data_IF_745338469204
#
_entry.id   IF_745338469204
#
_cell.length_a   1.000
_cell.length_b   1.000
_cell.length_c   1.000
_cell.angle_alpha   90.00
_cell.angle_beta   90.00
_cell.angle_gamma   90.00
#
_symmetry.space_group_name_H-M   'P 1'
#
loop_
_entity.id
_entity.type
_entity.pdbx_description
1 polymer ?
#
# COMPACT_ATOMS: atom_id res chain seq x y z
N UNK A 1 -10.93 -17.60 -77.19
CA UNK A 1 -11.39 -16.94 -76.51
C UNK A 1 -11.28 -17.61 -74.61
N UNK A 2 -10.40 -16.37 -74.15
CA UNK A 2 -9.53 -17.03 -72.84
C UNK A 2 -10.57 -16.43 -71.64
N UNK A 3 -11.28 -17.26 -70.97
CA UNK A 3 -12.27 -16.63 -69.52
C UNK A 3 -11.23 -16.11 -68.86
N UNK A 4 -11.00 -15.20 -68.08
CA UNK A 4 -10.22 -14.60 -67.34
C UNK A 4 -11.19 -14.20 -66.10
N UNK A 5 -10.81 -15.57 -65.00
CA UNK A 5 -11.82 -15.82 -64.24
C UNK A 5 -11.50 -14.51 -62.79
N UNK A 6 -12.42 -13.67 -62.65
CA UNK A 6 -12.09 -12.53 -61.89
C UNK A 6 -12.22 -12.22 -60.67
N UNK A 7 -11.43 -13.53 -60.15
CA UNK A 7 -11.76 -13.67 -58.44
C UNK A 7 -10.30 -14.02 -57.62
N UNK A 8 -9.40 -13.86 -58.50
CA UNK A 8 -7.98 -13.22 -58.16
C UNK A 8 -7.20 -11.81 -57.56
N UNK A 9 -7.88 -11.21 -58.32
CA UNK A 9 -7.61 -9.85 -58.18
C UNK A 9 -7.98 -8.92 -56.84
N UNK A 10 -8.98 -9.69 -56.08
CA UNK A 10 -9.78 -9.11 -54.72
C UNK A 10 -8.96 -9.54 -53.43
N UNK A 11 -8.26 -10.35 -53.74
CA UNK A 11 -7.33 -10.69 -52.71
C UNK A 11 -5.66 -10.15 -52.18
N UNK A 12 -5.59 -9.44 -53.10
CA UNK A 12 -4.30 -8.71 -53.09
C UNK A 12 -4.30 -7.12 -52.40
N UNK A 13 -5.51 -7.10 -52.28
CA UNK A 13 -5.46 -5.24 -51.56
C UNK A 13 -6.04 -5.01 -50.08
N UNK A 14 -6.44 -6.11 -49.87
CA UNK A 14 -6.59 -6.28 -48.28
C UNK A 14 -5.18 -6.50 -46.90
N UNK A 15 -3.88 -7.17 -47.39
CA UNK A 15 -3.00 -7.37 -46.90
C UNK A 15 -2.29 -6.09 -46.45
N UNK A 16 -2.22 -5.32 -47.74
CA UNK A 16 -1.07 -4.41 -48.16
C UNK A 16 -1.20 -3.29 -46.89
N UNK A 17 -2.79 -3.07 -46.45
CA UNK A 17 -2.58 -1.83 -45.08
C UNK A 17 -2.53 -2.54 -44.07
N UNK A 18 -3.52 -4.06 -43.89
CA UNK A 18 -2.85 -4.13 -42.54
C UNK A 18 -2.00 -4.83 -41.82
N UNK A 19 -0.94 -4.79 -42.02
CA UNK A 19 0.17 -4.93 -41.62
C UNK A 19 1.65 -4.44 -41.26
N UNK A 20 0.93 -2.76 -42.10
CA UNK A 20 1.51 -1.12 -41.66
C UNK A 20 1.17 -0.47 -40.31
N UNK A 21 -0.12 -0.52 -39.94
CA UNK A 21 -0.75 -0.06 -39.19
C UNK A 21 -0.25 -0.75 -37.69
N UNK A 22 -0.56 -1.65 -37.69
CA UNK A 22 -0.68 -2.80 -36.36
C UNK A 22 0.93 -2.98 -35.32
N UNK A 23 1.95 -2.00 -36.46
CA UNK A 23 3.10 -1.85 -36.28
C UNK A 23 3.71 -0.52 -35.40
N UNK A 24 2.53 0.36 -35.47
CA UNK A 24 2.85 1.84 -34.52
C UNK A 24 2.25 1.72 -33.79
N UNK A 25 1.35 1.00 -32.82
CA UNK A 25 0.67 0.74 -31.81
C UNK A 25 1.70 -0.02 -30.49
N UNK A 26 2.59 -0.44 -30.94
CA UNK A 26 3.73 -1.11 -29.69
C UNK A 26 4.20 0.41 -28.89
N UNK A 27 3.06 0.97 -28.27
CA UNK A 27 3.31 1.94 -27.46
C UNK A 27 3.96 1.36 -26.38
N UNK A 28 5.34 1.91 -25.76
CA UNK A 28 5.45 1.20 -24.78
C UNK A 28 4.86 1.75 -23.68
N UNK A 29 4.39 1.17 -23.07
CA UNK A 29 3.90 0.82 -22.18
C UNK A 29 4.48 0.86 -20.89
N UNK A 30 5.55 2.00 -20.54
CA UNK A 30 5.72 2.47 -19.53
C UNK A 30 5.02 2.29 -18.12
N UNK A 31 5.10 1.09 -17.60
CA UNK A 31 4.54 0.72 -16.51
C UNK A 31 5.15 1.96 -15.47
N UNK A 32 4.76 3.07 -15.43
CA UNK A 32 5.43 3.99 -13.72
C UNK A 32 4.58 3.23 -13.14
N UNK A 33 6.39 2.72 -12.39
CA UNK A 33 6.20 1.84 -11.03
C UNK A 33 5.35 2.75 -9.94
N UNK A 34 4.32 2.76 -9.86
CA UNK A 34 3.51 2.99 -8.30
C UNK A 34 4.39 3.07 -7.09
N UNK A 35 4.34 3.72 -6.41
CA UNK A 35 5.09 4.02 -5.13
C UNK A 35 3.82 3.62 -4.04
N UNK A 36 4.19 2.52 -3.79
CA UNK A 36 3.65 1.53 -2.54
C UNK A 36 2.67 2.70 -1.85
N UNK A 37 1.34 3.00 -1.32
CA UNK A 37 0.95 3.56 -0.08
C UNK A 37 0.54 2.60 1.11
N UNK A 38 0.76 3.36 2.21
CA UNK A 38 0.23 2.60 3.46
C UNK A 38 -1.28 2.53 2.81
N UNK A 39 -2.33 1.35 2.70
CA UNK A 39 -3.36 1.91 3.63
C UNK A 39 -4.15 1.67 4.63
N UNK A 40 -5.70 2.33 4.82
CA UNK A 40 -6.31 2.02 6.36
C UNK A 40 -6.26 0.87 6.28
N UNK A 41 -6.94 0.47 7.75
CA UNK A 41 -7.17 -0.98 8.35
C UNK A 41 -8.34 -1.40 7.33
N UNK A 42 -8.45 -2.64 7.18
CA UNK A 42 -9.19 -3.36 6.25
C UNK A 42 -9.20 -3.11 5.29
N UNK A 43 -8.48 -2.57 4.28
CA UNK A 43 -7.68 -2.52 2.63
C UNK A 43 -7.44 -4.02 2.15
N UNK A 44 -8.36 -4.47 1.25
CA UNK A 44 -7.89 -5.67 0.60
C UNK A 44 -6.02 -5.42 -0.08
N UNK A 45 -6.10 -6.30 -1.44
CA UNK A 45 -4.83 -6.04 -1.97
C UNK A 45 -4.70 -4.76 -2.78
N UNK A 46 -3.90 -4.52 -3.24
CA UNK A 46 -3.94 -3.16 -3.51
C UNK A 46 -4.72 -2.57 -5.31
N UNK A 47 -5.05 -3.94 -6.02
CA UNK A 47 -5.76 -4.01 -6.75
C UNK A 47 -7.19 -3.87 -6.34
N UNK A 48 -7.50 -4.77 -5.78
CA UNK A 48 -8.76 -5.25 -5.27
C UNK A 48 -9.23 -3.65 -4.77
N UNK A 49 -8.74 -3.08 -3.57
CA UNK A 49 -9.32 -2.06 -2.93
C UNK A 49 -9.04 -0.60 -4.18
N UNK A 50 -8.36 -0.40 -5.24
CA UNK A 50 -8.45 0.13 -6.00
C UNK A 50 -9.78 0.10 -6.89
N UNK A 51 -10.23 -1.11 -7.32
CA UNK A 51 -11.34 -1.09 -7.71
C UNK A 51 -12.67 -1.02 -6.77
N UNK A 52 -12.83 -1.20 -5.51
CA UNK A 52 -13.55 -1.20 -4.75
C UNK A 52 -13.67 0.09 -4.01
N UNK A 53 -12.92 0.83 -3.90
CA UNK A 53 -12.83 2.43 -3.36
C UNK A 53 -13.69 2.83 -4.36
N UNK A 54 -14.51 3.73 -4.22
CA UNK A 54 -15.48 4.72 -4.05
C UNK A 54 -14.82 6.39 -4.54
N UNK A 55 -13.73 6.50 -3.86
CA UNK A 55 -13.53 7.63 -3.40
C UNK A 55 -14.18 9.05 -2.66
N UNK A 56 -14.93 8.43 -2.02
CA UNK A 56 -16.14 9.22 -1.37
C UNK A 56 -15.65 10.02 -0.37
N UNK A 57 -14.10 9.79 0.51
CA UNK A 57 -13.63 10.48 1.97
C UNK A 57 -14.19 10.27 3.15
N UNK A 58 -15.32 8.90 3.46
CA UNK A 58 -15.72 8.99 4.42
C UNK A 58 -14.76 8.85 5.63
N UNK A 59 -13.98 7.46 5.08
CA UNK A 59 -13.16 6.86 6.07
C UNK A 59 -12.22 8.15 6.79
N UNK A 60 -11.95 9.17 5.91
CA UNK A 60 -11.08 9.87 6.13
C UNK A 60 -11.58 10.94 7.50
N UNK A 61 -13.01 11.57 6.97
CA UNK A 61 -14.06 12.27 7.83
C UNK A 61 -14.71 11.44 9.40
N UNK A 62 -14.36 10.05 9.64
CA UNK A 62 -14.67 9.16 10.83
C UNK A 62 -13.39 8.97 11.35
N UNK A 63 -12.31 8.92 10.84
CA UNK A 63 -11.24 9.23 11.87
C UNK A 63 -10.94 9.93 12.81
N UNK A 64 -11.21 9.61 13.87
CA UNK A 64 -10.94 10.37 15.09
C UNK A 64 -9.72 10.76 15.08
N UNK A 65 -8.40 10.26 14.89
CA UNK A 65 -7.52 11.04 14.80
C UNK A 65 -6.22 11.80 14.18
N UNK A 66 -7.34 11.74 12.64
CA UNK A 66 -6.76 12.33 12.01
C UNK A 66 -5.59 12.05 11.12
N UNK A 67 -5.34 10.66 11.37
CA UNK A 67 -4.80 9.65 10.42
C UNK A 67 -4.77 9.45 9.06
N UNK A 68 -5.77 9.75 8.62
CA UNK A 68 -6.10 9.12 7.12
C UNK A 68 -6.21 10.55 6.31
N UNK A 69 -5.10 10.76 4.92
CA UNK A 69 -5.63 11.07 4.28
C UNK A 69 -5.71 11.11 2.48
N UNK A 70 -6.46 11.56 2.02
CA UNK A 70 -6.77 11.59 0.30
C UNK A 70 -4.95 11.59 -0.25
N UNK A 71 -5.10 10.84 -1.43
CA UNK A 71 -3.99 11.16 -2.37
C UNK A 71 -4.42 12.72 -2.89
N UNK A 72 -3.36 13.42 -3.76
CA UNK A 72 -3.70 14.34 -4.53
C UNK A 72 -4.61 14.00 -5.67
N UNK A 73 -5.26 14.76 -6.45
CA UNK A 73 -5.84 14.46 -7.26
C UNK A 73 -4.97 14.30 -8.14
N UNK A 74 -4.97 13.04 -9.59
CA UNK A 74 -4.00 12.81 -10.69
C UNK A 74 -4.70 11.81 -11.84
N UNK A 75 -3.94 11.60 -12.10
CA UNK A 75 -4.54 10.67 -13.73
C UNK A 75 -4.19 8.95 -13.56
N UNK A 76 -3.67 9.13 -12.09
CA UNK A 76 -3.70 7.80 -11.80
C UNK A 76 -4.53 6.72 -10.86
N UNK A 77 -4.77 5.58 -10.99
CA UNK A 77 -5.90 4.80 -10.60
C UNK A 77 -5.94 5.10 -8.77
N UNK A 78 -4.73 6.08 -8.18
CA UNK A 78 -4.39 6.10 -6.85
C UNK A 78 -5.56 7.33 -6.29
N UNK A 79 -5.57 8.43 -7.40
CA UNK A 79 -6.01 9.30 -6.93
C UNK A 79 -7.26 9.26 -6.60
N UNK A 80 -7.47 10.37 -4.97
CA UNK A 80 -8.45 10.59 -4.35
C UNK A 80 -8.38 9.40 -3.67
N UNK A 81 -7.40 8.72 -3.38
CA UNK A 81 -8.24 7.29 -2.65
C UNK A 81 -7.24 7.51 -0.97
N UNK A 82 -7.77 7.43 -0.04
CA UNK A 82 -6.82 7.16 1.73
C UNK A 82 -5.85 6.66 1.78
N UNK A 83 -4.96 6.96 2.54
CA UNK A 83 -3.34 6.64 2.70
C UNK A 83 -3.17 7.11 4.30
N UNK A 84 -2.01 6.20 4.95
CA UNK A 84 -1.68 6.35 6.03
C UNK A 84 -0.07 7.42 5.84
N UNK A 85 0.47 8.62 6.00
CA UNK A 85 1.23 9.30 6.15
C UNK A 85 1.96 8.51 7.83
N UNK A 86 2.72 7.41 8.32
CA UNK A 86 3.01 7.05 9.56
C UNK A 86 3.28 7.85 10.39
N UNK A 87 4.84 8.39 9.45
CA UNK A 87 5.60 9.54 9.93
C UNK A 87 4.92 10.98 10.80
N UNK A 88 3.59 10.98 9.88
CA UNK A 88 3.52 12.34 10.61
C UNK A 88 1.98 11.84 11.40
N UNK A 89 1.32 11.35 10.99
CA UNK A 89 0.37 10.42 12.19
C UNK A 89 -0.40 9.16 11.76
N UNK A 90 -0.10 8.62 12.58
CA UNK A 90 0.14 7.00 12.97
C UNK A 90 -1.08 6.02 13.04
N UNK A 91 -1.47 5.26 12.58
CA UNK A 91 -3.19 4.76 12.83
C UNK A 91 -2.83 4.09 14.18
N UNK A 92 -3.86 5.15 14.94
CA UNK A 92 -4.04 4.59 16.69
C UNK A 92 -4.68 3.54 16.72
N UNK A 93 -5.02 3.07 16.38
CA UNK A 93 -6.37 1.73 16.15
C UNK A 93 -7.52 2.17 16.67
N UNK A 94 -7.72 2.90 16.47
CA UNK A 94 -9.31 3.55 17.28
C UNK A 94 -9.23 3.33 18.81
N UNK A 95 -8.08 3.36 19.53
CA UNK A 95 -8.11 3.23 21.00
C UNK A 95 -8.78 4.30 21.85
N UNK A 96 -9.76 4.04 22.59
CA UNK A 96 -10.64 4.59 23.02
C UNK A 96 -11.70 4.46 22.64
N UNK A 97 -12.13 3.82 21.32
CA UNK A 97 -13.73 3.48 20.94
C UNK A 97 -13.65 1.94 20.40
N UNK A 98 -15.22 1.55 20.51
CA UNK A 98 -15.77 0.39 20.28
C UNK A 98 -14.94 -0.81 19.13
N UNK A 99 -14.42 0.51 17.79
CA UNK A 99 -14.85 0.18 16.57
C UNK A 99 -14.14 0.37 15.75
N UNK A 100 -12.97 0.23 14.90
CA UNK A 100 -12.38 0.65 13.63
C UNK A 100 -13.25 1.94 12.57
N UNK A 101 -13.66 2.87 12.70
CA UNK A 101 -14.72 4.28 12.52
C UNK A 101 -13.73 3.99 10.91
N UNK A 102 -12.92 4.08 10.45
CA UNK A 102 -12.99 4.04 9.09
C UNK A 102 -13.33 2.69 8.29
N UNK A 103 -13.29 1.68 9.00
CA UNK A 103 -13.83 0.13 8.39
C UNK A 103 -15.19 0.75 8.36
N UNK A 104 -15.61 0.68 9.72
CA UNK A 104 -17.16 1.12 10.01
C UNK A 104 -18.03 2.10 8.65
N UNK A 105 -17.67 3.36 8.42
CA UNK A 105 -18.01 4.55 7.37
C UNK A 105 -17.85 4.12 5.90
N UNK A 106 -16.99 2.75 5.99
CA UNK A 106 -16.57 2.49 4.65
C UNK A 106 -17.91 1.91 3.68
N UNK A 107 -18.34 2.47 2.56
CA UNK A 107 -19.56 1.67 1.94
C UNK A 107 -19.38 0.79 1.04
N UNK A 108 -18.36 0.67 0.77
CA UNK A 108 -18.21 -0.50 -0.81
C UNK A 108 -17.19 -1.56 -0.43
N UNK A 109 -17.22 -1.82 0.86
CA UNK A 109 -16.23 -2.82 1.34
C UNK A 109 -14.78 -2.61 0.61
N UNK A 110 -14.46 -1.67 0.32
CA UNK A 110 -12.74 -1.40 -0.01
C UNK A 110 -12.08 -1.33 1.66
N UNK A 111 -12.77 -1.01 2.44
CA UNK A 111 -12.14 -1.55 3.80
C UNK A 111 -12.96 -2.81 4.51
N UNK A 112 -12.11 -3.98 4.16
CA UNK A 112 -13.17 -5.06 5.30
C UNK A 112 -13.30 -4.88 6.08
N UNK A 113 -13.96 -5.60 6.60
CA UNK A 113 -14.39 -6.09 8.27
C UNK A 113 -13.04 -6.85 8.99
N UNK A 114 -12.83 -6.63 9.68
CA UNK A 114 -11.51 -7.82 10.49
C UNK A 114 -12.15 -8.00 11.85
N UNK A 115 -12.40 -9.40 12.48
CA UNK A 115 -12.63 -9.79 13.58
C UNK A 115 -11.53 -9.07 14.63
N UNK A 116 -10.54 -9.23 14.73
CA UNK A 116 -9.77 -8.20 15.46
C UNK A 116 -8.79 -7.30 15.25
N UNK A 117 -8.16 -6.53 15.87
CA UNK A 117 -7.27 -5.38 15.73
C UNK A 117 -6.00 -6.12 15.00
N UNK A 118 -5.36 -7.46 15.80
CA UNK A 118 -4.50 -8.73 15.14
C UNK A 118 -4.36 -8.98 14.14
N UNK A 119 -6.22 -8.85 13.28
CA UNK A 119 -5.96 -9.38 11.81
C UNK A 119 -5.85 -8.41 10.52
N UNK A 120 -5.15 -6.94 11.11
CA UNK A 120 -4.71 -5.69 10.16
C UNK A 120 -3.95 -6.66 9.68
N UNK A 121 -3.80 -5.76 7.99
CA UNK A 121 -2.50 -6.02 7.62
C UNK A 121 -2.44 -4.62 6.60
N UNK A 122 -1.99 -3.92 7.41
CA UNK A 122 -1.65 -2.45 6.48
C UNK A 122 0.09 -2.18 5.88
N UNK A 123 0.64 -2.75 6.74
CA UNK A 123 2.17 -3.19 6.00
C UNK A 123 3.18 -4.06 7.19
N UNK A 124 4.08 -3.61 7.00
CA UNK A 124 5.11 -4.31 7.91
C UNK A 124 6.47 -3.24 8.36
N UNK A 125 6.25 -2.76 9.55
CA UNK A 125 7.98 -2.06 10.22
C UNK A 125 9.48 -2.70 9.23
N UNK A 126 10.30 -1.88 8.90
CA UNK A 126 11.26 -2.45 8.99
C UNK A 126 12.35 -1.63 9.03
N UNK A 127 13.39 -2.05 9.93
CA UNK A 127 14.32 -1.57 10.62
C UNK A 127 15.14 -1.14 9.87
N UNK A 128 15.90 -0.11 9.75
CA UNK A 128 17.35 0.32 8.72
C UNK A 128 18.60 0.59 9.96
N UNK A 129 19.30 -0.69 9.86
CA UNK A 129 20.60 -1.04 11.27
C UNK A 129 21.29 0.17 10.67
N UNK A 130 21.43 0.91 9.26
CA UNK A 130 22.48 1.90 9.28
C UNK A 130 22.22 2.81 10.18
N UNK A 131 20.98 3.52 10.09
CA UNK A 131 20.51 4.51 11.20
C UNK A 131 19.52 4.49 12.40
N UNK A 132 19.28 3.43 12.99
CA UNK A 132 18.80 3.29 13.69
C UNK A 132 19.81 3.42 15.30
N UNK A 133 19.42 4.16 16.49
CA UNK A 133 20.23 4.19 17.78
C UNK A 133 20.48 2.74 17.91
N UNK A 134 19.69 1.51 18.51
CA UNK A 134 19.90 0.68 18.99
C UNK A 134 21.01 -0.52 18.31
N UNK A 135 20.74 -0.05 16.75
CA UNK A 135 22.18 -1.06 16.10
C UNK A 135 23.21 -0.27 15.93
N UNK A 136 23.27 1.06 16.24
CA UNK A 136 24.74 2.07 16.58
C UNK A 136 25.18 2.35 17.63
N UNK A 137 24.40 1.31 18.61
CA UNK A 137 25.40 1.49 19.88
C UNK A 137 24.74 1.99 21.36
N UNK A 138 23.82 2.95 20.97
CA UNK A 138 22.65 3.33 21.65
C UNK A 138 21.43 2.64 22.41
N UNK A 139 21.21 2.42 23.69
CA UNK A 139 20.05 1.84 24.54
C UNK A 139 18.95 2.33 23.95
N UNK A 140 18.22 2.34 23.27
CA UNK A 140 16.67 2.74 22.52
C UNK A 140 15.69 1.68 22.70
N UNK A 141 14.70 2.01 23.33
CA UNK A 141 13.64 1.13 23.33
C UNK A 141 12.27 1.78 22.84
N UNK A 142 12.25 3.11 22.12
CA UNK A 142 11.37 3.88 21.96
C UNK A 142 10.15 2.89 21.10
N UNK A 143 10.45 2.36 19.87
CA UNK A 143 9.90 1.94 18.82
C UNK A 143 9.11 0.29 19.93
N UNK A 144 9.73 0.00 21.10
CA UNK A 144 9.02 -1.07 21.88
C UNK A 144 7.57 -0.43 22.32
N UNK A 145 8.31 0.18 23.45
CA UNK A 145 6.97 1.26 24.04
C UNK A 145 6.23 1.96 23.31
N UNK A 146 6.33 2.28 22.33
CA UNK A 146 4.96 2.35 21.17
C UNK A 146 4.16 1.25 20.45
N UNK A 147 4.79 0.67 20.36
CA UNK A 147 4.29 -0.67 19.67
C UNK A 147 2.97 -1.15 20.68
N UNK A 148 1.83 -1.42 20.20
CA UNK A 148 0.51 -2.16 20.64
C UNK A 148 0.54 -3.58 21.07
N UNK A 149 1.44 -4.09 20.37
CA UNK A 149 2.15 -5.44 20.51
C UNK A 149 3.42 -5.79 20.90
N UNK A 150 3.85 -4.99 21.60
CA UNK A 150 5.19 -5.79 22.61
C UNK A 150 5.53 -6.99 22.63
N UNK A 151 6.81 -7.29 22.31
CA UNK A 151 7.14 -8.60 22.25
C UNK A 151 6.71 -9.67 21.16
N UNK A 152 5.35 -9.27 20.57
CA UNK A 152 4.72 -10.47 19.78
C UNK A 152 5.08 -9.76 18.16
N UNK A 153 4.93 -8.46 18.02
CA UNK A 153 5.22 -7.77 16.76
C UNK A 153 6.70 -7.20 16.89
N UNK A 154 7.10 -6.71 17.97
CA UNK A 154 8.77 -5.70 17.95
C UNK A 154 8.98 -6.05 19.42
N UNK A 155 10.55 -6.95 18.83
CA UNK A 155 10.81 -7.59 20.92
C UNK A 155 12.40 -7.13 20.22
N UNK A 156 13.28 -7.29 21.04
CA UNK A 156 14.48 -6.90 20.87
C UNK A 156 15.25 -8.22 21.34
N UNK A 157 16.55 -8.43 20.56
CA UNK A 157 17.39 -9.83 20.45
C UNK A 157 18.70 -9.21 22.05
N UNK A 158 19.43 -10.09 22.03
CA UNK A 158 20.24 -9.97 23.39
C UNK A 158 21.50 -9.00 23.22
N UNK A 159 21.36 -8.03 22.22
CA UNK A 159 22.08 -7.01 22.10
C UNK A 159 21.45 -5.96 22.27
N UNK A 160 20.14 -5.72 22.44
CA UNK A 160 18.93 -4.60 22.69
C UNK A 160 18.91 -4.15 21.51
N UNK A 161 18.96 -5.40 20.07
CA UNK A 161 18.98 -4.33 18.90
C UNK A 161 16.99 -4.58 18.42
N UNK A 162 16.40 -3.55 18.55
CA UNK A 162 14.97 -4.15 18.00
C UNK A 162 15.06 -5.06 16.53
N UNK A 163 13.68 -5.95 16.90
CA UNK A 163 13.61 -7.10 16.05
C UNK A 163 12.15 -7.10 15.51
N UNK A 164 11.89 -6.86 14.57
CA UNK A 164 10.08 -7.10 13.87
C UNK A 164 10.17 -8.34 13.64
N UNK A 165 8.93 -8.96 14.27
CA UNK A 165 8.32 -10.03 13.47
C UNK A 165 7.24 -9.91 12.50
N UNK A 166 6.91 -9.95 11.29
CA UNK A 166 6.25 -9.74 10.07
C UNK A 166 4.87 -10.16 10.14
N UNK A 167 4.58 -11.65 10.51
CA UNK A 167 3.68 -12.00 11.03
C UNK A 167 2.42 -11.87 11.87
N UNK A 168 3.10 -11.04 12.97
CA UNK A 168 2.27 -10.03 13.93
C UNK A 168 2.31 -8.85 13.99
N UNK A 169 3.75 -7.65 13.14
CA UNK A 169 3.70 -6.50 12.61
C UNK A 169 1.92 -6.23 11.38
N UNK A 170 0.95 -5.43 12.17
CA UNK A 170 0.10 -4.93 11.67
C UNK A 170 0.41 -4.16 11.04
N UNK A 171 1.30 -3.13 10.98
CA UNK A 171 2.23 -1.48 10.35
C UNK A 171 1.14 -0.75 10.21
N UNK A 172 0.57 -0.53 11.80
CA UNK A 172 0.41 0.44 12.19
C UNK A 172 0.47 1.95 12.36
N UNK A 173 2.26 1.51 12.23
CA UNK A 173 3.15 3.04 11.84
C UNK A 173 3.54 3.80 13.38
N UNK A 174 2.95 3.03 14.50
CA UNK A 174 3.38 4.09 15.62
C UNK A 174 4.86 4.34 16.40
N UNK A 175 5.51 3.15 15.78
CA UNK A 175 6.70 3.19 16.08
C UNK A 175 7.79 3.57 14.95
N UNK A 176 7.14 4.21 13.91
CA UNK A 176 7.66 5.32 12.67
C UNK A 176 7.76 6.44 13.38
N UNK A 177 6.66 6.92 13.80
CA UNK A 177 5.63 7.81 14.31
C UNK A 177 6.72 8.11 15.53
N UNK A 178 6.99 7.44 16.16
CA UNK A 178 7.66 7.52 17.83
C UNK A 178 9.17 7.59 17.56
N UNK A 179 9.75 7.29 16.65
CA UNK A 179 11.30 7.48 16.53
C UNK A 179 11.75 8.20 16.27
N UNK A 180 13.00 8.51 17.44
CA UNK A 180 13.36 10.16 17.42
C UNK A 180 14.54 10.56 16.72
N UNK A 181 15.08 10.05 15.61
CA UNK A 181 16.03 9.74 14.46
C UNK A 181 14.69 10.92 13.19
N UNK A 182 15.73 11.68 12.65
CA UNK A 182 15.30 12.83 12.11
C UNK A 182 14.35 12.25 11.03
N UNK A 183 15.40 11.18 10.33
CA UNK A 183 14.04 10.20 9.44
C UNK A 183 14.36 9.14 10.02
N UNK A 184 12.73 8.13 9.88
CA UNK A 184 12.79 7.37 10.52
C UNK A 184 13.48 6.30 10.24
N UNK A 185 13.80 5.17 11.57
CA UNK A 185 14.98 4.39 11.36
C UNK A 185 13.99 2.87 11.29
N UNK A 186 12.74 3.10 11.20
CA UNK A 186 11.76 1.87 11.18
C UNK A 186 10.76 2.52 10.36
N UNK A 187 10.33 2.34 9.20
CA UNK A 187 9.72 2.71 8.42
C UNK A 187 8.65 1.80 8.17
N UNK A 188 7.37 2.24 7.79
CA UNK A 188 6.03 1.09 7.67
C UNK A 188 6.56 0.81 5.82
N UNK A 189 6.84 -0.42 5.36
CA UNK A 189 6.36 -0.94 3.93
C UNK A 189 5.48 -1.57 4.16
N UNK A 190 4.18 -0.64 3.14
CA UNK A 190 2.80 -0.50 3.18
C UNK A 190 2.78 -2.32 2.26
N UNK A 191 1.69 -3.09 2.73
CA UNK A 191 1.18 -4.60 2.12
C UNK A 191 1.61 -4.09 0.64
N UNK A 192 1.22 -3.35 -0.21
CA UNK A 192 1.01 -3.67 -1.27
C UNK A 192 2.46 -3.82 -1.98
N UNK A 193 3.60 -3.25 -1.51
CA UNK A 193 5.07 -3.47 -1.39
C UNK A 193 5.39 -4.83 -1.40
N UNK A 194 4.55 -5.95 -0.92
CA UNK A 194 5.19 -6.99 -0.74
C UNK A 194 5.20 -8.10 -1.79
N UNK A 195 3.76 -7.83 -2.06
CA UNK A 195 3.29 -9.09 -3.27
C UNK A 195 3.70 -9.40 -4.41
N UNK A 196 4.87 -8.46 -4.21
CA UNK A 196 6.04 -8.98 -5.59
C UNK A 196 7.20 -9.97 -5.20
N UNK A 197 7.21 -10.20 -4.26
CA UNK A 197 8.86 -11.39 -3.50
C UNK A 197 8.28 -12.69 -3.02
N UNK A 198 7.17 -13.36 -4.37
CA UNK A 198 7.14 -14.56 -4.32
C UNK A 198 8.10 -15.08 -5.72
#
# INVERSE_FOLDING_TARGET
MIRLRRRELLAGIGFALGAGFGALFRGTRRVMRRRPRLRPPGAATEDDFLASCIRCGQCVQACPFDTLRLTPPGPDAESATPFVDSRKTPCYLCEGYDELRCIAACPTDALRRVASVRDIRMGVAEINESTCLGYNGVTCRVCWHACPFPDEALRFDALLRPVVNPEACIGCGLCDYACPTEESSIPIRPAAAQEGTT
#
